data_IF_967692596862
#
_entry.id   IF_967692596862
#
_cell.length_a   1.000
_cell.length_b   1.000
_cell.length_c   1.000
_cell.angle_alpha   90.00
_cell.angle_beta   90.00
_cell.angle_gamma   90.00
#
_symmetry.space_group_name_H-M   'P 1'
#
loop_
_entity.id
_entity.type
_entity.pdbx_description
1 polymer ?
#
# COMPACT_ATOMS: atom_id res chain seq x y z
N UNK A 1 -52.27 -9.94 -31.32
CA UNK A 1 -50.76 -9.96 -31.64
C UNK A 1 -49.97 -9.40 -30.28
N UNK A 2 -50.23 -10.37 -29.24
CA UNK A 2 -49.98 -9.60 -27.86
C UNK A 2 -49.62 -10.77 -26.39
N UNK A 3 -50.06 -11.89 -26.70
CA UNK A 3 -49.13 -12.62 -25.41
C UNK A 3 -48.02 -13.52 -25.63
N UNK A 4 -47.86 -14.20 -26.81
CA UNK A 4 -46.38 -14.71 -27.15
C UNK A 4 -44.83 -13.15 -27.34
N UNK A 5 -45.42 -12.13 -27.49
CA UNK A 5 -44.34 -11.05 -27.67
C UNK A 5 -44.08 -10.68 -25.80
N UNK A 6 -45.19 -10.93 -25.05
CA UNK A 6 -44.61 -10.32 -23.83
C UNK A 6 -44.18 -11.67 -23.15
N UNK A 7 -44.56 -12.92 -23.27
CA UNK A 7 -43.64 -13.58 -23.08
C UNK A 7 -42.25 -13.74 -23.14
N UNK A 8 -41.97 -14.09 -24.29
CA UNK A 8 -40.59 -13.79 -24.67
C UNK A 8 -39.92 -12.35 -24.25
N UNK A 9 -40.31 -11.59 -24.05
CA UNK A 9 -39.82 -10.32 -23.70
C UNK A 9 -39.42 -10.50 -22.17
N UNK A 10 -40.73 -11.39 -21.03
CA UNK A 10 -40.18 -11.96 -20.13
C UNK A 10 -38.79 -12.85 -19.55
N UNK A 11 -39.36 -13.81 -20.76
CA UNK A 11 -38.14 -15.33 -20.49
C UNK A 11 -36.80 -14.14 -20.98
N UNK A 12 -36.61 -13.37 -22.03
CA UNK A 12 -35.23 -12.48 -22.26
C UNK A 12 -34.78 -11.89 -20.86
N UNK A 13 -36.07 -11.19 -20.10
CA UNK A 13 -35.82 -10.31 -18.72
C UNK A 13 -35.04 -11.58 -18.08
N UNK A 14 -35.63 -12.22 -17.29
CA UNK A 14 -35.23 -13.47 -16.74
C UNK A 14 -33.75 -14.00 -17.11
N UNK A 15 -33.56 -14.32 -17.89
CA UNK A 15 -32.18 -14.52 -18.64
C UNK A 15 -31.39 -13.57 -18.54
N UNK A 16 -31.18 -12.31 -18.68
CA UNK A 16 -30.67 -11.13 -18.26
C UNK A 16 -30.53 -10.67 -16.87
N UNK A 17 -31.74 -11.01 -15.84
CA UNK A 17 -31.22 -11.57 -14.22
C UNK A 17 -30.65 -12.08 -14.11
N UNK A 18 -30.61 -13.30 -14.50
CA UNK A 18 -29.82 -14.41 -14.24
C UNK A 18 -28.46 -14.46 -14.46
N UNK A 19 -27.96 -13.68 -15.70
CA UNK A 19 -26.87 -12.98 -15.95
C UNK A 19 -26.04 -12.64 -15.32
N UNK A 20 -27.12 -11.26 -14.57
CA UNK A 20 -26.88 -10.21 -13.74
C UNK A 20 -25.90 -10.70 -12.43
N UNK A 21 -27.01 -11.52 -11.74
CA UNK A 21 -27.11 -12.38 -10.67
C UNK A 21 -25.95 -13.26 -10.58
N UNK A 22 -25.36 -14.11 -11.65
CA UNK A 22 -24.64 -14.70 -11.50
C UNK A 22 -23.20 -14.04 -11.89
N UNK A 23 -23.31 -12.80 -12.51
CA UNK A 23 -21.98 -12.00 -12.62
C UNK A 23 -22.12 -11.09 -10.84
N UNK A 24 -22.78 -10.96 -10.17
CA UNK A 24 -22.43 -10.34 -8.88
C UNK A 24 -22.02 -11.02 -8.11
N UNK A 25 -22.35 -12.29 -8.20
CA UNK A 25 -22.04 -13.76 -7.31
C UNK A 25 -20.36 -13.40 -7.62
N UNK A 26 -20.43 -13.99 -8.88
CA UNK A 26 -18.94 -13.86 -9.04
C UNK A 26 -17.99 -12.82 -8.70
N UNK A 27 -18.35 -11.63 -8.43
CA UNK A 27 -17.65 -10.54 -8.37
C UNK A 27 -17.81 -10.22 -6.51
N UNK A 28 -19.15 -10.71 -5.77
CA UNK A 28 -19.10 -11.04 -4.39
C UNK A 28 -18.01 -12.34 -4.17
N UNK A 29 -18.03 -13.21 -4.58
CA UNK A 29 -16.95 -14.21 -4.69
C UNK A 29 -15.26 -13.48 -4.65
N UNK A 30 -15.29 -12.95 -5.62
CA UNK A 30 -14.02 -12.16 -6.41
C UNK A 30 -13.82 -11.03 -5.25
N UNK A 31 -14.53 -10.40 -4.64
CA UNK A 31 -14.44 -9.34 -3.10
C UNK A 31 -14.29 -10.01 -1.74
N UNK A 32 -15.10 -11.38 -1.78
CA UNK A 32 -15.04 -12.19 -0.58
C UNK A 32 -13.59 -13.10 -0.76
N UNK A 33 -13.30 -13.81 -1.69
CA UNK A 33 -12.19 -14.69 -2.08
C UNK A 33 -11.03 -13.86 -2.79
N UNK A 34 -11.11 -12.59 -2.85
CA UNK A 34 -9.84 -11.94 -3.41
C UNK A 34 -8.41 -12.21 -3.13
N UNK A 35 -8.28 -12.80 -1.67
CA UNK A 35 -7.09 -13.15 -1.22
C UNK A 35 -6.87 -14.68 -1.97
N UNK A 36 -8.04 -15.99 -2.37
CA UNK A 36 -7.21 -16.44 -3.06
C UNK A 36 -7.15 -16.19 -4.82
N UNK A 37 -7.58 -15.55 -5.47
CA UNK A 37 -7.42 -14.84 -6.45
C UNK A 37 -5.91 -14.74 -6.54
N UNK A 38 -5.26 -13.49 -5.56
CA UNK A 38 -4.45 -12.88 -5.54
C UNK A 38 -3.02 -14.27 -5.47
N UNK A 39 -3.02 -14.90 -4.52
CA UNK A 39 -2.90 -16.61 -4.26
C UNK A 39 -2.39 -17.35 -5.51
N UNK A 40 -3.81 -17.42 -6.21
CA UNK A 40 -4.09 -18.23 -7.54
C UNK A 40 -2.85 -17.64 -8.29
N UNK A 41 -3.22 -16.37 -8.91
CA UNK A 41 -2.12 -15.68 -9.66
C UNK A 41 -0.57 -16.05 -9.04
N UNK A 42 -0.38 -15.86 -8.14
CA UNK A 42 0.97 -15.96 -7.25
C UNK A 42 1.68 -17.77 -8.06
N UNK A 43 0.76 -18.28 -7.62
CA UNK A 43 1.07 -19.78 -7.68
C UNK A 43 1.23 -20.30 -9.49
N UNK A 44 0.40 -19.79 -10.14
CA UNK A 44 0.54 -19.71 -11.25
C UNK A 44 1.69 -19.42 -11.85
N UNK A 45 2.43 -18.32 -11.42
CA UNK A 45 4.15 -17.97 -11.86
C UNK A 45 4.87 -18.86 -10.83
N UNK A 46 4.67 -20.00 -10.12
CA UNK A 46 5.08 -20.37 -9.71
C UNK A 46 5.93 -20.15 -8.34
N UNK A 47 5.20 -18.96 -7.91
CA UNK A 47 5.47 -18.13 -6.29
C UNK A 47 5.12 -18.44 -5.40
N UNK A 48 5.54 -19.76 -4.70
CA UNK A 48 5.30 -20.20 -3.34
C UNK A 48 4.95 -18.85 -2.24
N UNK A 49 4.06 -18.21 -1.77
CA UNK A 49 4.13 -17.92 -0.48
C UNK A 49 3.98 -18.35 0.79
N UNK A 50 4.80 -18.43 1.63
CA UNK A 50 5.00 -19.00 3.14
C UNK A 50 4.98 -18.24 3.91
N UNK A 51 5.33 -16.99 4.22
CA UNK A 51 5.04 -15.75 5.18
C UNK A 51 4.23 -14.55 4.10
N UNK A 52 2.55 -13.67 5.07
CA UNK A 52 2.60 -12.71 4.32
C UNK A 52 1.83 -12.03 5.54
N UNK A 53 1.74 -11.09 5.42
CA UNK A 53 0.85 -10.18 6.80
C UNK A 53 1.15 -10.13 8.12
N UNK A 54 2.43 -10.09 8.22
CA UNK A 54 2.86 -10.16 9.78
C UNK A 54 2.86 -9.09 10.17
N UNK A 55 2.21 -9.67 11.42
CA UNK A 55 1.90 -8.93 12.67
C UNK A 55 2.55 -8.08 13.54
N UNK A 56 3.46 -8.95 14.04
CA UNK A 56 4.61 -9.09 14.85
C UNK A 56 5.54 -7.47 15.03
N UNK A 57 5.75 -6.85 14.03
CA UNK A 57 6.49 -5.63 13.72
C UNK A 57 5.52 -4.68 13.45
N UNK A 58 4.28 -4.31 13.48
CA UNK A 58 3.13 -3.62 13.31
C UNK A 58 3.58 -2.67 14.76
N UNK A 59 3.17 -1.24 14.48
CA UNK A 59 2.62 -0.27 15.44
C UNK A 59 1.49 -1.16 16.15
N UNK A 60 0.39 -1.15 15.13
CA UNK A 60 -0.78 -1.98 16.01
C UNK A 60 -0.82 -2.83 16.96
N UNK A 61 -1.27 -2.71 17.66
CA UNK A 61 -1.47 -4.54 18.99
C UNK A 61 -1.83 -5.73 18.14
N UNK A 62 -1.45 -6.86 18.42
CA UNK A 62 -2.15 -7.98 17.97
C UNK A 62 -3.11 -8.07 18.13
N UNK A 63 -4.30 -8.56 17.55
CA UNK A 63 -5.64 -8.83 18.05
C UNK A 63 -6.54 -7.35 18.00
N UNK A 64 -5.52 -6.16 17.79
CA UNK A 64 -6.72 -5.20 17.71
C UNK A 64 -8.25 -5.40 16.83
N UNK A 65 -8.66 -4.41 17.42
CA UNK A 65 -10.19 -4.70 16.86
C UNK A 65 -10.39 -3.79 15.67
N UNK A 66 -11.26 -4.17 15.10
CA UNK A 66 -11.51 -3.30 13.56
C UNK A 66 -11.78 -1.94 13.47
N UNK A 67 -12.60 -1.49 14.50
CA UNK A 67 -12.58 0.27 15.03
C UNK A 67 -10.92 0.40 15.01
N UNK A 68 -10.01 0.06 15.69
CA UNK A 68 -9.18 0.88 15.96
C UNK A 68 -7.65 0.69 14.50
N UNK A 69 -7.85 -0.48 13.92
CA UNK A 69 -7.58 -0.74 12.72
C UNK A 69 -8.03 0.60 11.47
N UNK A 70 -9.56 0.37 11.54
CA UNK A 70 -9.88 1.42 11.20
C UNK A 70 -9.37 3.15 11.01
N UNK A 71 -9.33 3.56 12.31
CA UNK A 71 -8.98 4.85 13.05
C UNK A 71 -7.33 4.89 12.93
N UNK A 72 -6.68 3.60 12.63
CA UNK A 72 -5.09 3.98 12.62
C UNK A 72 -5.53 3.80 11.63
N UNK A 73 -5.76 3.48 10.13
CA UNK A 73 -5.37 3.91 8.96
C UNK A 73 -6.37 5.29 8.66
N UNK A 74 -6.74 5.86 8.97
CA UNK A 74 -8.03 7.14 8.60
C UNK A 74 -6.85 7.63 8.85
N UNK A 75 -5.80 8.27 10.33
CA UNK A 75 -4.61 8.84 10.34
C UNK A 75 -3.55 8.40 10.00
N UNK A 76 -3.32 7.54 9.02
CA UNK A 76 -2.07 7.34 8.79
C UNK A 76 -2.50 8.09 7.49
N UNK A 77 -3.19 8.46 6.26
CA UNK A 77 -3.82 9.19 5.51
C UNK A 77 -2.85 10.88 5.49
N UNK A 78 -2.94 11.28 6.91
CA UNK A 78 -2.36 12.69 7.39
C UNK A 78 -0.26 12.33 7.59
N UNK A 79 -0.32 13.05 6.54
CA UNK A 79 1.65 12.66 6.61
C UNK A 79 1.96 13.42 7.81
N UNK A 80 1.73 14.47 8.08
CA UNK A 80 1.89 14.72 9.58
C UNK A 80 1.57 13.65 10.77
N UNK A 81 0.78 12.55 10.76
CA UNK A 81 0.78 11.98 11.63
C UNK A 81 2.14 10.85 11.28
N UNK A 82 2.22 10.43 10.47
CA UNK A 82 3.24 9.59 10.39
C UNK A 82 5.07 10.44 10.53
N UNK A 83 4.94 11.13 10.48
CA UNK A 83 5.85 12.10 10.50
C UNK A 83 6.27 11.81 12.24
N UNK A 84 4.51 12.34 12.88
CA UNK A 84 4.94 12.18 13.95
C UNK A 84 5.37 10.74 14.86
N UNK A 85 4.55 9.73 13.86
CA UNK A 85 5.30 8.12 14.65
C UNK A 85 6.33 8.07 14.18
N UNK A 86 7.03 8.19 13.53
CA UNK A 86 8.75 8.12 13.01
C UNK A 86 9.18 8.58 14.36
N UNK A 87 9.09 9.80 14.62
CA UNK A 87 9.63 10.94 15.92
C UNK A 87 9.50 9.70 17.08
N UNK A 88 8.28 8.98 17.54
CA UNK A 88 7.43 8.60 18.47
C UNK A 88 8.49 6.99 18.63
N UNK A 89 8.56 6.46 17.27
CA UNK A 89 9.48 5.16 17.37
C UNK A 89 10.52 5.40 17.64
N UNK A 90 11.48 6.60 17.21
CA UNK A 90 12.57 6.48 17.57
C UNK A 90 13.27 6.97 19.01
N UNK A 91 12.33 7.10 19.61
CA UNK A 91 12.43 7.95 21.03
C UNK A 91 12.18 6.69 21.87
N UNK A 92 11.00 5.54 21.66
CA UNK A 92 10.39 4.62 21.93
C UNK A 92 9.37 5.36 23.55
N UNK A 93 10.03 6.21 24.73
CA UNK A 93 9.44 7.19 25.70
C UNK A 93 9.57 8.49 25.53
N UNK A 94 8.17 9.32 25.01
CA UNK A 94 7.88 10.22 24.95
C UNK A 94 7.20 10.87 25.20
N UNK A 95 7.42 12.43 25.13
CA UNK A 95 6.06 13.30 25.99
C UNK A 95 5.13 13.77 24.39
N UNK A 96 4.16 13.22 24.40
CA UNK A 96 3.14 14.05 23.07
C UNK A 96 3.45 15.37 22.66
N UNK A 97 3.80 15.99 23.58
CA UNK A 97 3.55 17.71 24.05
C UNK A 97 4.73 18.45 23.02
N UNK A 98 5.87 17.55 22.98
CA UNK A 98 7.11 17.91 22.66
C UNK A 98 7.43 17.54 21.37
N UNK A 99 6.45 16.69 20.63
CA UNK A 99 6.48 15.96 19.32
C UNK A 99 6.16 17.14 18.16
N UNK A 100 6.38 18.08 18.11
CA UNK A 100 5.94 19.36 17.39
C UNK A 100 6.19 19.93 16.18
N UNK A 101 7.28 19.11 16.03
CA UNK A 101 8.27 19.20 14.58
C UNK A 101 7.62 19.52 13.16
N UNK A 102 6.44 18.41 13.30
CA UNK A 102 5.34 18.49 12.45
C UNK A 102 4.15 18.75 11.98
N UNK A 103 3.81 19.00 13.36
CA UNK A 103 2.59 18.80 13.64
C UNK A 103 1.86 19.93 14.89
N UNK A 104 1.21 20.77 14.92
CA UNK A 104 0.75 21.67 16.38
C UNK A 104 0.60 20.76 17.69
N UNK A 105 0.89 21.47 18.38
CA UNK A 105 0.97 21.33 19.92
C UNK A 105 -0.59 20.08 20.29
N UNK A 106 -1.68 20.76 20.17
CA UNK A 106 -2.90 20.17 20.43
C UNK A 106 -3.27 18.60 19.57
N UNK A 107 -2.76 18.57 18.08
CA UNK A 107 -2.45 17.88 16.93
C UNK A 107 -1.42 16.82 18.10
N UNK A 108 -0.82 16.90 18.33
CA UNK A 108 0.44 16.34 18.98
C UNK A 108 -0.31 15.78 19.96
N UNK A 109 -0.97 15.67 21.22
CA UNK A 109 -1.96 15.42 22.03
C UNK A 109 -2.60 14.78 21.93
N UNK A 110 -3.42 14.92 20.32
CA UNK A 110 -4.42 13.93 19.73
C UNK A 110 -3.89 12.91 19.92
N UNK A 111 -3.03 12.71 18.69
CA UNK A 111 -1.93 11.66 18.62
C UNK A 111 -1.21 10.35 19.67
N UNK A 112 -0.62 11.23 20.61
CA UNK A 112 -0.52 10.61 21.61
C UNK A 112 -1.72 9.72 21.93
N UNK A 113 -2.48 10.49 22.73
CA UNK A 113 -4.17 9.94 23.22
C UNK A 113 -4.90 8.73 22.37
N UNK A 114 -4.62 8.78 21.19
CA UNK A 114 -4.73 7.89 20.25
C UNK A 114 -4.10 6.56 20.39
N UNK A 115 -2.61 6.73 20.33
CA UNK A 115 -1.99 5.63 20.24
C UNK A 115 -2.49 4.47 21.96
N UNK A 116 -2.42 5.62 22.69
CA UNK A 116 -2.84 5.21 24.32
C UNK A 116 -4.14 4.18 23.72
N UNK A 117 -5.16 5.26 23.20
CA UNK A 117 -6.62 4.34 23.17
C UNK A 117 -6.81 3.41 22.28
N UNK A 118 -5.74 2.78 21.36
CA UNK A 118 -5.41 2.05 20.51
C UNK A 118 -4.62 0.41 21.38
N UNK A 119 -4.45 0.58 22.33
CA UNK A 119 -2.67 0.11 22.87
C UNK A 119 -1.46 -0.09 22.38
N UNK A 120 -1.18 0.80 21.49
CA UNK A 120 -0.43 1.05 20.98
C UNK A 120 1.03 1.78 22.01
N UNK A 121 0.39 2.64 22.53
CA UNK A 121 1.07 3.17 23.93
C UNK A 121 0.72 3.21 25.49
N UNK A 122 1.72 3.32 26.25
CA UNK A 122 0.81 3.22 27.56
C UNK A 122 1.49 4.44 28.07
N UNK A 123 0.96 5.12 29.55
CA UNK A 123 1.06 5.93 30.19
C UNK A 123 2.78 5.46 31.21
N UNK A 124 3.69 6.57 31.29
CA UNK A 124 4.56 6.62 31.96
C UNK A 124 4.78 8.15 32.71
N UNK A 125 4.20 7.84 33.87
CA UNK A 125 5.13 9.15 34.21
C UNK A 125 4.21 10.43 33.52
N UNK A 126 4.39 11.24 33.23
CA UNK A 126 3.81 12.31 31.93
C UNK A 126 4.60 12.09 30.55
N UNK A 127 5.04 10.98 30.06
CA UNK A 127 5.39 10.58 28.82
C UNK A 127 4.71 8.98 28.59
N UNK A 128 4.53 8.79 27.37
CA UNK A 128 4.12 7.77 26.42
C UNK A 128 4.95 6.55 26.21
N UNK A 129 5.36 5.50 26.42
CA UNK A 129 6.04 4.25 26.16
C UNK A 129 5.28 3.35 25.07
N UNK A 130 6.04 3.37 23.62
CA UNK A 130 5.42 2.65 23.19
C UNK A 130 5.45 0.83 23.37
N UNK A 131 4.47 0.31 23.39
CA UNK A 131 4.16 -0.77 23.82
C UNK A 131 4.78 -2.48 23.20
N UNK A 132 5.16 -2.27 22.02
CA UNK A 132 6.05 -2.97 21.24
C UNK A 132 6.95 -2.65 20.70
N UNK A 133 8.34 -2.81 20.85
CA UNK A 133 9.81 -2.64 20.51
C UNK A 133 9.42 -2.64 18.73
N UNK A 134 9.04 -1.82 18.41
CA UNK A 134 8.98 -1.28 16.82
C UNK A 134 10.12 -0.35 16.41
N UNK A 135 11.45 -0.68 15.31
CA UNK A 135 12.19 -0.18 15.13
C UNK A 135 12.14 0.78 13.67
N UNK A 136 10.75 0.51 13.38
CA UNK A 136 10.77 1.57 11.73
C UNK A 136 9.46 2.12 11.56
N UNK A 137 9.09 2.62 11.34
CA UNK A 137 7.40 2.71 10.25
C UNK A 137 7.17 1.87 9.40
N UNK A 138 8.16 1.07 8.81
CA UNK A 138 8.36 0.67 7.58
C UNK A 138 7.14 -0.61 7.33
N UNK A 139 6.89 -1.25 8.19
CA UNK A 139 6.30 -2.46 8.36
C UNK A 139 4.52 -1.94 8.52
N UNK A 140 4.13 -0.69 9.26
CA UNK A 140 3.57 0.16 9.68
C UNK A 140 2.53 0.59 8.33
N UNK A 141 3.53 1.40 7.46
CA UNK A 141 3.50 1.60 6.27
C UNK A 141 3.14 0.58 5.09
N UNK A 142 4.00 -0.53 5.09
CA UNK A 142 3.26 -1.57 4.01
C UNK A 142 2.25 -1.67 4.40
N UNK A 143 1.61 -2.13 5.51
CA UNK A 143 -0.12 -2.49 6.20
C UNK A 143 -0.79 -1.90 5.83
N UNK A 144 -0.08 -0.13 5.98
CA UNK A 144 -1.38 0.71 5.29
C UNK A 144 -1.34 0.73 3.93
N UNK A 145 -0.41 1.04 3.16
CA UNK A 145 -0.37 0.82 1.82
C UNK A 145 -0.78 -0.41 1.09
N UNK A 146 -1.14 -1.37 1.89
CA UNK A 146 -2.02 -3.02 1.54
C UNK A 146 -3.60 -2.13 1.85
N UNK A 147 -3.50 -1.93 2.61
CA UNK A 147 -5.25 -1.27 3.07
C UNK A 147 -5.65 -0.20 2.35
N UNK A 148 -4.86 0.08 1.90
CA UNK A 148 -4.99 1.48 0.73
C UNK A 148 -5.49 0.74 -0.81
N UNK A 149 -5.18 -0.29 -0.84
CA UNK A 149 -4.87 -0.75 -2.18
C UNK A 149 -7.09 -1.57 -2.30
N UNK A 150 -6.94 -2.47 -1.26
CA UNK A 150 -8.03 -2.69 -0.61
C UNK A 150 -9.29 -1.97 -0.66
N UNK A 151 -9.17 -0.72 -0.14
CA UNK A 151 -10.27 -0.17 0.50
C UNK A 151 -10.36 1.02 -1.14
N UNK A 152 -9.02 1.96 -0.91
CA UNK A 152 -9.48 2.66 -1.94
C UNK A 152 -9.48 2.38 -3.66
N UNK A 153 -9.00 1.18 -3.80
CA UNK A 153 -8.99 0.72 -4.93
C UNK A 153 -9.25 -0.76 -5.43
N UNK A 154 -10.39 -1.75 -4.31
CA UNK A 154 -10.98 -2.37 -4.45
C UNK A 154 -10.25 -3.74 -5.07
N UNK A 155 -8.60 -3.69 -4.39
CA UNK A 155 -8.11 -4.48 -4.99
C UNK A 155 -7.43 -5.56 -3.65
N UNK A 156 -7.50 -6.54 -3.91
CA UNK A 156 -6.57 -7.37 -2.80
C UNK A 156 -5.56 -7.31 -2.52
N UNK A 157 -5.24 -7.41 -0.92
CA UNK A 157 -3.58 -7.09 -1.14
C UNK A 157 -2.67 -7.73 0.13
N UNK A 158 -1.70 -8.47 0.19
CA UNK A 158 -1.01 -8.57 1.02
C UNK A 158 0.70 -8.06 1.12
N UNK A 159 0.84 -7.97 2.24
CA UNK A 159 2.21 -7.25 2.87
C UNK A 159 3.52 -7.70 3.49
N UNK A 160 4.37 -7.83 3.44
CA UNK A 160 5.86 -8.19 4.27
C UNK A 160 5.60 -9.77 3.33
N UNK A 161 5.80 -10.00 2.41
CA UNK A 161 5.37 -10.62 1.63
C UNK A 161 6.76 -11.60 1.25
N UNK A 162 6.78 -13.05 1.75
CA UNK A 162 8.10 -14.12 1.50
C UNK A 162 7.51 -15.02 0.86
N UNK A 163 8.67 -15.46 -0.35
CA UNK A 163 8.39 -16.75 -1.46
C UNK A 163 9.43 -18.09 -0.90
N UNK A 164 8.87 -18.98 -1.21
CA UNK A 164 10.19 -20.32 -0.88
C UNK A 164 10.82 -20.30 -2.24
N UNK A 165 12.32 -20.12 -2.15
CA UNK A 165 12.87 -20.97 -3.03
C UNK A 165 13.45 -19.16 -4.22
N UNK A 166 12.82 -18.25 -3.59
CA UNK A 166 13.49 -16.90 -4.53
C UNK A 166 14.39 -16.31 -4.30
N UNK A 167 15.63 -16.46 -5.54
CA UNK A 167 17.10 -15.84 -5.31
C UNK A 167 16.91 -14.60 -4.96
N UNK A 168 16.05 -13.75 -5.34
CA UNK A 168 15.93 -12.02 -5.64
C UNK A 168 15.72 -11.62 -3.77
N UNK A 169 16.04 -12.82 -2.59
CA UNK A 169 16.25 -11.84 -1.81
C UNK A 169 15.23 -10.98 -1.28
N UNK A 170 14.73 -11.06 0.61
CA UNK A 170 14.39 -9.57 0.88
C UNK A 170 12.56 -10.37 0.66
N UNK A 171 11.78 -9.50 1.48
CA UNK A 171 10.26 -9.29 1.75
C UNK A 171 10.08 -8.51 0.52
N UNK A 172 8.96 -8.85 -0.58
CA UNK A 172 7.89 -7.95 -0.93
C UNK A 172 7.12 -7.01 -0.31
N UNK A 173 7.18 -5.79 0.05
CA UNK A 173 6.45 -4.93 1.15
C UNK A 173 4.99 -5.11 0.43
N UNK A 174 4.59 -4.98 -0.60
CA UNK A 174 3.44 -5.05 -0.96
C UNK A 174 2.88 -5.64 -2.14
N UNK A 175 1.96 -6.91 -2.73
CA UNK A 175 1.45 -7.05 -3.67
C UNK A 175 -0.17 -7.21 -3.83
N UNK A 176 -0.24 -6.97 -4.69
CA UNK A 176 -2.06 -6.98 -4.86
C UNK A 176 -2.67 -7.43 -6.35
N UNK A 177 -4.10 -7.57 -6.38
CA UNK A 177 -4.47 -7.87 -7.68
C UNK A 177 -4.95 -7.25 -7.97
N UNK A 178 -4.81 -5.85 -9.07
CA UNK A 178 -5.54 -4.85 -9.35
C UNK A 178 -5.74 -4.81 -10.62
N UNK A 179 -7.30 -5.02 -10.74
CA UNK A 179 -8.01 -4.92 -12.35
C UNK A 179 -7.53 -6.36 -13.12
N UNK A 180 -7.05 -7.25 -12.95
CA UNK A 180 -7.22 -8.69 -13.25
C UNK A 180 -5.49 -8.63 -13.04
N UNK A 181 -4.98 -7.76 -13.07
CA UNK A 181 -3.60 -7.60 -13.15
C UNK A 181 -2.40 -8.08 -11.28
N UNK A 182 -1.57 -8.56 -11.43
CA UNK A 182 -0.73 -8.23 -10.34
C UNK A 182 0.29 -7.16 -10.48
N UNK A 183 -0.23 -6.19 -9.36
CA UNK A 183 0.85 -4.91 -8.93
C UNK A 183 1.94 -5.58 -7.65
N UNK A 184 2.79 -4.63 -7.54
CA UNK A 184 3.75 -4.37 -6.73
C UNK A 184 3.99 -3.30 -6.17
N UNK A 185 4.14 -3.10 -4.95
CA UNK A 185 4.64 -1.74 -4.66
C UNK A 185 6.00 -1.92 -3.14
N UNK A 186 6.78 -1.28 -3.51
CA UNK A 186 7.79 -1.06 -2.73
C UNK A 186 7.57 0.19 -1.87
N UNK A 187 7.85 0.12 -0.98
CA UNK A 187 7.47 1.07 0.38
C UNK A 187 8.44 1.59 1.25
N UNK A 188 8.96 3.04 0.81
CA UNK A 188 10.15 3.49 1.81
C UNK A 188 9.50 4.37 2.66
N UNK A 189 9.76 4.28 3.95
CA UNK A 189 9.37 5.49 5.15
C UNK A 189 10.60 6.02 5.03
N UNK A 190 11.82 5.80 4.42
CA UNK A 190 12.76 6.72 5.26
C UNK A 190 13.19 8.21 3.95
N UNK A 191 13.24 9.50 4.22
CA UNK A 191 13.01 10.56 3.51
C UNK A 191 14.07 10.17 2.61
N UNK A 192 14.39 10.86 0.91
CA UNK A 192 14.78 10.92 -0.29
C UNK A 192 16.23 10.15 -0.18
N UNK A 193 16.80 11.45 0.92
CA UNK A 193 18.66 11.26 1.31
C UNK A 193 18.48 10.37 1.72
N UNK A 194 18.02 9.71 2.45
CA UNK A 194 18.89 7.77 2.83
C UNK A 194 18.56 7.02 1.86
N UNK A 195 17.94 7.11 1.06
CA UNK A 195 17.70 6.20 -0.28
C UNK A 195 18.83 6.17 -1.20
N UNK A 196 19.14 4.95 -1.37
CA UNK A 196 20.82 4.52 -2.33
C UNK A 196 20.14 3.95 -3.43
N UNK A 197 21.43 4.16 -4.71
CA UNK A 197 20.54 3.06 -5.74
C UNK A 197 21.13 1.41 -5.39
N UNK A 198 21.43 0.74 -4.78
CA UNK A 198 21.28 -0.66 -4.47
C UNK A 198 19.86 -0.74 -3.81
N UNK A 199 19.64 -0.10 -3.40
CA UNK A 199 18.06 -0.06 -2.91
C UNK A 199 16.73 -0.08 -4.40
N UNK A 200 17.13 0.71 -4.82
CA UNK A 200 16.40 0.48 -6.17
C UNK A 200 17.09 -0.63 -7.20
N UNK A 201 17.87 -0.66 -7.39
CA UNK A 201 18.15 -2.41 -8.07
C UNK A 201 17.79 -3.34 -7.17
N UNK A 202 17.26 -3.11 -5.69
CA UNK A 202 16.43 -4.78 -5.65
C UNK A 202 15.81 -4.73 -5.97
N UNK A 203 14.79 -3.40 -5.77
CA UNK A 203 13.70 -3.06 -6.00
C UNK A 203 12.99 -3.50 -7.58
N UNK A 204 14.11 -3.38 -8.46
CA UNK A 204 13.77 -3.78 -10.10
C UNK A 204 14.34 -5.03 -10.22
N UNK A 205 15.01 -5.79 -9.42
CA UNK A 205 15.09 -7.34 -9.65
C UNK A 205 14.11 -8.23 -8.85
N UNK A 206 13.13 -7.73 -7.52
CA UNK A 206 11.82 -8.00 -7.29
C UNK A 206 10.78 -8.24 -8.42
N UNK A 207 10.66 -7.29 -8.90
CA UNK A 207 10.22 -6.62 -10.20
C UNK A 207 10.37 -7.52 -10.91
N UNK A 208 11.54 -7.54 -11.67
CA UNK A 208 11.51 -9.02 -12.17
C UNK A 208 11.24 -10.09 -12.06
N UNK A 209 11.55 -10.78 -11.01
CA UNK A 209 11.23 -11.66 -10.66
C UNK A 209 9.81 -12.12 -10.26
N UNK A 210 8.65 -11.13 -10.03
CA UNK A 210 7.56 -10.99 -9.75
C UNK A 210 6.71 -10.77 -10.80
N UNK A 211 7.34 -10.26 -12.33
CA UNK A 211 6.62 -9.61 -13.27
C UNK A 211 5.39 -9.33 -13.06
N UNK A 212 4.88 -8.14 -12.33
CA UNK A 212 3.56 -7.62 -12.28
C UNK A 212 3.79 -6.52 -13.34
N UNK A 213 2.03 -6.53 -14.09
CA UNK A 213 1.83 -5.68 -15.10
C UNK A 213 2.05 -3.92 -14.71
N UNK A 214 2.16 -3.51 -13.54
CA UNK A 214 2.46 -2.37 -12.80
C UNK A 214 3.23 -2.46 -11.21
N UNK A 215 3.95 -1.67 -11.69
CA UNK A 215 5.05 -1.52 -10.02
C UNK A 215 5.27 0.15 -9.69
N UNK A 216 4.76 -0.03 -7.83
CA UNK A 216 5.00 1.41 -7.88
C UNK A 216 5.95 1.44 -6.57
N UNK A 217 7.07 2.67 -6.97
CA UNK A 217 8.11 2.58 -5.82
C UNK A 217 7.94 3.92 -5.16
N UNK A 218 7.10 3.87 -3.96
CA UNK A 218 6.37 4.54 -2.66
C UNK A 218 7.56 4.71 -1.79
N UNK A 219 7.54 6.55 -1.93
CA UNK A 219 8.88 6.98 -0.92
C UNK A 219 7.98 7.94 -0.06
N UNK A 220 7.57 7.73 1.06
CA UNK A 220 6.64 8.91 1.92
C UNK A 220 7.93 9.94 2.43
N UNK A 221 7.51 10.64 1.48
CA UNK A 221 7.78 11.99 1.57
C UNK A 221 6.69 13.12 0.67
N UNK A 222 6.89 14.32 1.11
CA UNK A 222 6.82 15.62 0.58
C UNK A 222 7.64 16.24 -0.41
N UNK A 223 8.59 16.09 -0.51
CA UNK A 223 9.98 16.52 -0.42
C UNK A 223 10.24 16.33 -1.91
N UNK A 224 11.33 16.66 -2.91
CA UNK A 224 11.38 16.62 -4.01
C UNK A 224 12.06 15.03 -4.57
N UNK A 225 11.29 14.77 -5.25
CA UNK A 225 11.84 13.46 -5.49
C UNK A 225 12.69 13.32 -6.83
N UNK A 226 12.54 14.27 -7.79
CA UNK A 226 13.48 14.77 -9.17
C UNK A 226 15.00 14.62 -8.95
N UNK A 227 15.34 15.09 -7.45
CA UNK A 227 16.98 15.50 -7.59
C UNK A 227 18.10 14.50 -6.74
N UNK A 228 16.61 13.71 -6.44
CA UNK A 228 17.30 12.04 -5.44
C UNK A 228 17.05 10.83 -5.91
N UNK A 229 15.93 10.75 -6.30
CA UNK A 229 15.05 9.65 -6.86
C UNK A 229 15.70 9.14 -8.10
N UNK A 230 15.45 10.33 -8.83
CA UNK A 230 15.27 10.19 -10.32
C UNK A 230 16.36 9.29 -10.40
N UNK A 231 17.63 10.38 -10.40
CA UNK A 231 19.02 9.67 -10.72
C UNK A 231 18.92 8.29 -10.30
N UNK A 232 18.87 7.58 -8.95
CA UNK A 232 18.93 6.72 -8.60
C UNK A 232 18.22 5.19 -9.54
N UNK A 233 17.21 5.79 -9.90
CA UNK A 233 16.41 5.02 -11.30
C UNK A 233 17.39 5.01 -12.72
N UNK A 234 17.49 6.34 -12.68
CA UNK A 234 18.31 6.39 -14.20
C UNK A 234 19.67 5.32 -14.09
N UNK A 235 20.49 5.76 -12.76
CA UNK A 235 21.72 4.79 -12.31
C UNK A 235 22.05 3.10 -12.35
N UNK A 236 19.88 3.03 -11.83
CA UNK A 236 20.15 1.30 -11.63
C UNK A 236 19.69 1.09 -12.88
N UNK A 237 18.77 1.79 -13.77
CA UNK A 237 18.43 1.08 -15.31
C UNK A 237 18.80 1.90 -16.17
N UNK A 238 19.89 2.82 -16.85
CA UNK A 238 19.95 3.46 -18.11
C UNK A 238 19.23 3.44 -19.47
N UNK A 239 18.89 2.02 -19.22
CA UNK A 239 17.81 2.19 -20.91
C UNK A 239 16.45 2.30 -20.30
N UNK A 240 16.02 2.51 -19.18
CA UNK A 240 14.72 2.89 -18.79
C UNK A 240 14.64 4.67 -18.59
N UNK A 241 14.15 4.92 -19.50
CA UNK A 241 13.59 6.53 -19.43
C UNK A 241 12.47 7.02 -18.26
N UNK A 242 12.91 8.03 -17.39
CA UNK A 242 12.14 8.48 -16.52
C UNK A 242 11.61 9.60 -17.15
N UNK A 243 9.91 9.83 -17.27
CA UNK A 243 9.36 10.37 -17.65
C UNK A 243 8.47 11.54 -16.62
N UNK A 244 8.38 12.19 -16.39
CA UNK A 244 7.43 13.20 -15.31
C UNK A 244 5.94 13.18 -15.53
N UNK A 245 5.24 12.79 -15.02
CA UNK A 245 3.75 12.64 -15.28
C UNK A 245 2.87 13.71 -14.82
N UNK A 246 3.53 14.22 -13.62
CA UNK A 246 2.98 15.38 -12.88
C UNK A 246 3.17 15.71 -11.41
N UNK A 247 3.97 16.98 -11.13
CA UNK A 247 4.33 17.36 -10.13
C UNK A 247 5.51 16.64 -9.56
N UNK A 248 6.27 15.47 -8.93
CA UNK A 248 6.29 14.78 -8.23
C UNK A 248 6.39 13.13 -8.49
N UNK A 249 5.71 13.50 -9.51
CA UNK A 249 5.12 11.84 -10.05
C UNK A 249 5.60 11.60 -11.53
N UNK A 250 6.73 10.14 -11.67
CA UNK A 250 7.50 9.83 -12.35
C UNK A 250 7.43 8.15 -12.80
N UNK A 251 7.09 8.57 -13.90
CA UNK A 251 7.67 6.64 -14.70
C UNK A 251 8.85 6.33 -15.41
N UNK A 252 9.37 5.40 -14.76
CA UNK A 252 10.57 4.68 -14.80
C UNK A 252 10.04 3.48 -15.81
N UNK A 253 10.78 3.46 -17.35
CA UNK A 253 10.30 2.42 -18.39
C UNK A 253 8.85 2.43 -18.57
N UNK A 254 8.41 1.19 -19.24
CA UNK A 254 6.70 0.78 -19.29
C UNK A 254 5.66 1.13 -18.47
N UNK A 255 5.88 0.68 -16.90
CA UNK A 255 5.01 0.66 -16.03
C UNK A 255 5.33 0.64 -14.72
N UNK A 256 6.63 1.64 -14.43
CA UNK A 256 7.30 1.26 -12.75
C UNK A 256 6.87 3.21 -12.56
N UNK A 257 5.81 3.30 -11.58
CA UNK A 257 5.65 4.15 -10.80
C UNK A 257 6.48 4.91 -9.94
N UNK A 258 7.54 5.86 -9.77
CA UNK A 258 7.92 6.46 -8.94
C UNK A 258 6.62 7.75 -8.14
N UNK A 259 6.61 7.25 -6.79
CA UNK A 259 5.19 7.93 -6.47
C UNK A 259 5.70 8.27 -4.70
N UNK A 260 5.35 9.19 -4.60
CA UNK A 260 5.67 10.65 -3.11
C UNK A 260 4.39 10.45 -2.31
N UNK A 261 4.55 11.40 -1.35
CA UNK A 261 2.63 11.34 -0.20
C UNK A 261 2.73 12.62 -0.67
N UNK A 262 2.69 13.51 -1.40
CA UNK A 262 2.65 14.72 -1.98
C UNK A 262 1.28 15.06 -2.31
N UNK A 263 0.23 15.46 -1.94
CA UNK A 263 -0.94 14.99 -2.45
C UNK A 263 -1.96 14.35 -1.60
N UNK A 264 -1.42 12.74 -1.10
CA UNK A 264 -1.87 11.94 -0.64
C UNK A 264 -1.18 10.50 -1.35
N UNK A 265 -1.28 9.48 -0.98
CA UNK A 265 -0.78 8.18 -1.62
C UNK A 265 -1.55 7.50 -2.91
N UNK A 266 -3.07 7.65 -2.04
CA UNK A 266 -3.80 7.14 -3.24
C UNK A 266 -4.19 7.85 -4.26
N UNK A 267 -4.31 8.93 -3.73
CA UNK A 267 -4.38 10.26 -5.09
C UNK A 267 -3.60 10.16 -6.35
N UNK A 268 -2.45 9.82 -5.81
CA UNK A 268 -1.47 9.40 -6.42
C UNK A 268 -1.16 8.23 -7.30
N UNK A 269 -1.44 6.98 -6.74
CA UNK A 269 -1.48 5.88 -7.13
C UNK A 269 -2.64 5.64 -8.27
N UNK A 270 -4.09 6.38 -7.90
CA UNK A 270 -4.64 6.51 -8.72
C UNK A 270 -4.52 7.49 -10.24
N UNK A 271 -3.69 8.70 -10.39
CA UNK A 271 -3.16 8.88 -11.15
C UNK A 271 -2.20 8.37 -11.97
N UNK A 272 -1.40 7.12 -11.52
CA UNK A 272 -0.50 6.45 -12.17
C UNK A 272 -1.19 5.28 -12.95
N UNK A 273 -2.51 5.07 -11.58
CA UNK A 273 -3.23 4.12 -12.65
C UNK A 273 -4.33 4.54 -14.09
N UNK A 274 -4.56 5.60 -14.40
CA UNK A 274 -5.02 6.50 -14.70
C UNK A 274 -4.26 6.48 -16.49
N UNK A 275 -2.78 6.75 -16.11
CA UNK A 275 -2.00 7.13 -16.60
C UNK A 275 -1.70 5.69 -17.89
N UNK A 276 -1.59 4.45 -17.04
CA UNK A 276 -0.81 2.96 -17.02
C UNK A 276 -2.44 2.61 -18.45
N UNK A 277 -3.28 2.83 -17.54
CA UNK A 277 -4.70 2.62 -18.66
C UNK A 277 -4.74 3.14 -19.91
N UNK A 278 -4.37 4.41 -20.13
CA UNK A 278 -4.21 5.47 -21.49
C UNK A 278 -3.34 4.88 -22.40
N UNK A 279 -2.33 4.22 -21.87
CA UNK A 279 -1.34 3.93 -22.84
C UNK A 279 -1.33 2.09 -23.22
N UNK A 280 -1.83 1.67 -22.85
CA UNK A 280 -3.03 0.10 -23.18
C UNK A 280 -4.26 0.03 -24.24
#
# INVERSE_FOLDING_TARGET
>A
MAPERRERMDDACLKALRRIEARVARLEQAVLGGGDLLRAALNERGLKVYRCNPTDRLLLPEGAPDEAQERLYALLNRYSFRLYLRDAIRLGLFRPEELTRFCSRAAALRYGRFLESIGAATPEGDALRLTRPVSSLGPTLEWYVARLFERELLAPAIYGVKFRGLEAGGDFDVIAWLAGELAYAEVKSSPPKGIEVAEVSAFLRRREHLCPALSFFIVDTELRMKDKIVPLFEAAAPHQPVVRLHAELFRAGIATYIVNSRRGIAANIRRCLLEWRRRR
#
